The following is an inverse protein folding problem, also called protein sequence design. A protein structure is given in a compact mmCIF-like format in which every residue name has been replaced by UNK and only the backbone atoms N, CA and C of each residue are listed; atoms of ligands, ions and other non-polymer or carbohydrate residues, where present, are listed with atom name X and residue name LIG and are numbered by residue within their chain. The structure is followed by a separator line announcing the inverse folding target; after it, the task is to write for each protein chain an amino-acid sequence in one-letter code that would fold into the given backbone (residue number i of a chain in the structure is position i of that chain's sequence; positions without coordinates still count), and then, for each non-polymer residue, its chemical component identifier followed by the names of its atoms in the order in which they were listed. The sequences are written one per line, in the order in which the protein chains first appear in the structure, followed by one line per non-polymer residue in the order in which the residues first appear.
data_IF_578866793606
#
_entry.id   IF_578866793606
#
_cell.length_a   1.000
_cell.length_b   1.000
_cell.length_c   1.000
_cell.angle_alpha   90.00
_cell.angle_beta   90.00
_cell.angle_gamma   90.00
#
_symmetry.space_group_name_H-M   'P 1'
#
loop_
_entity.id
_entity.type
_entity.pdbx_description
1 polymer ?
#
# COMPACT_ATOMS: atom_id res chain seq x y z
N UNK A 1 -25.33 36.83 -6.50
CA UNK A 1 -23.90 36.35 -5.81
C UNK A 1 -24.13 34.96 -4.89
N UNK A 2 -23.71 33.76 -5.70
CA UNK A 2 -23.58 32.47 -4.70
C UNK A 2 -22.21 32.36 -4.77
N UNK A 3 -21.73 32.05 -3.40
CA UNK A 3 -20.33 31.84 -3.24
C UNK A 3 -20.60 30.02 -2.86
N UNK A 4 -20.38 29.61 -3.92
CA UNK A 4 -19.90 28.22 -3.58
C UNK A 4 -18.99 27.77 -2.25
N UNK A 5 -19.70 26.97 -1.29
CA UNK A 5 -18.81 27.11 -0.39
C UNK A 5 -17.72 25.54 -0.29
N UNK A 6 -16.65 25.60 -0.83
CA UNK A 6 -15.76 24.67 -1.22
C UNK A 6 -15.86 23.94 0.62
N UNK A 7 -16.14 22.35 0.61
CA UNK A 7 -15.92 21.99 2.31
C UNK A 7 -14.73 21.10 2.41
N UNK A 8 -13.91 21.98 2.41
CA UNK A 8 -12.15 20.97 2.80
C UNK A 8 -12.40 19.60 3.81
N UNK A 9 -12.61 18.25 3.17
CA UNK A 9 -12.96 17.19 4.07
C UNK A 9 -11.69 17.00 4.79
N UNK A 10 -11.30 17.60 5.96
CA UNK A 10 -9.89 17.42 6.87
C UNK A 10 -10.40 15.58 7.02
N UNK A 11 -8.85 14.64 6.47
CA UNK A 11 -8.99 13.35 7.28
C UNK A 11 -8.98 13.62 8.94
N UNK A 12 -9.93 12.76 9.52
CA UNK A 12 -10.24 12.61 10.72
C UNK A 12 -8.29 12.15 11.54
N UNK A 13 -8.18 12.80 12.32
CA UNK A 13 -6.80 12.12 12.56
C UNK A 13 -6.56 10.70 13.29
N UNK A 14 -8.28 10.42 13.93
CA UNK A 14 -8.39 9.15 14.19
C UNK A 14 -8.18 7.62 12.82
N UNK A 15 -8.29 8.37 12.12
CA UNK A 15 -7.89 7.34 10.68
C UNK A 15 -6.88 7.12 10.59
N UNK A 16 -5.60 8.31 10.80
CA UNK A 16 -4.09 8.14 10.18
C UNK A 16 -3.65 7.46 11.94
N UNK A 17 -4.15 7.30 12.73
CA UNK A 17 -3.79 6.50 14.02
C UNK A 17 -4.57 5.23 13.54
N UNK A 18 -5.54 4.61 13.03
CA UNK A 18 -6.15 3.59 13.43
C UNK A 18 -5.13 2.91 11.76
N UNK A 19 -4.53 3.45 10.90
CA UNK A 19 -3.70 2.88 10.10
C UNK A 19 -2.81 2.61 10.52
N UNK A 20 -1.65 3.97 11.41
CA UNK A 20 -0.52 3.56 11.97
C UNK A 20 -0.86 2.39 12.88
N UNK A 21 -1.71 2.27 13.81
CA UNK A 21 -1.49 0.83 14.34
C UNK A 21 -1.83 -0.57 13.90
N UNK A 22 -2.63 -0.72 12.49
CA UNK A 22 -2.75 -1.28 11.83
C UNK A 22 -1.16 -2.17 11.19
N UNK A 23 -0.39 -1.24 10.69
CA UNK A 23 1.02 -1.38 10.56
C UNK A 23 1.92 -1.83 11.44
N UNK A 24 1.53 -1.09 12.79
CA UNK A 24 2.41 -1.81 13.86
C UNK A 24 1.97 -3.17 14.05
N UNK A 25 0.68 -3.89 13.72
CA UNK A 25 0.28 -4.90 14.15
C UNK A 25 0.66 -6.02 12.75
N UNK A 26 0.70 -5.87 11.76
CA UNK A 26 1.22 -6.06 10.57
C UNK A 26 2.82 -6.52 10.82
N UNK A 27 3.40 -5.38 10.64
CA UNK A 27 5.01 -5.26 11.32
C UNK A 27 5.56 -6.16 12.09
N UNK A 28 4.41 -6.69 13.48
CA UNK A 28 4.54 -7.26 14.17
C UNK A 28 4.53 -8.54 14.14
N UNK A 29 3.72 -9.01 12.93
CA UNK A 29 3.22 -10.42 12.52
C UNK A 29 4.85 -10.84 11.35
N UNK A 30 4.70 -9.56 11.03
CA UNK A 30 5.84 -10.44 10.00
C UNK A 30 7.58 -10.53 10.74
N UNK A 31 7.88 -9.68 12.06
CA UNK A 31 8.99 -10.01 12.07
C UNK A 31 8.66 -10.73 13.04
N UNK A 32 7.95 -11.26 14.04
CA UNK A 32 7.50 -12.68 14.49
C UNK A 32 7.99 -13.38 14.01
N UNK A 33 7.32 -13.93 12.44
CA UNK A 33 7.39 -15.26 11.79
C UNK A 33 9.34 -15.03 11.14
N UNK A 34 9.51 -14.05 10.84
CA UNK A 34 10.97 -14.18 10.78
C UNK A 34 11.79 -14.87 11.96
N UNK A 35 11.75 -14.07 13.21
CA UNK A 35 11.94 -14.78 14.28
C UNK A 35 11.98 -16.11 14.68
N UNK A 36 10.66 -16.32 14.68
CA UNK A 36 10.03 -17.67 14.27
C UNK A 36 10.47 -18.64 13.68
N UNK A 37 11.37 -18.32 12.52
CA UNK A 37 11.73 -19.27 11.48
C UNK A 37 13.30 -18.50 10.81
N UNK A 38 14.44 -18.59 11.39
CA UNK A 38 15.60 -18.04 10.99
C UNK A 38 16.17 -18.17 9.18
N UNK A 39 16.01 -17.41 8.52
CA UNK A 39 16.69 -17.73 7.28
C UNK A 39 15.48 -17.70 6.15
N UNK A 40 14.32 -17.61 6.88
CA UNK A 40 13.10 -18.00 6.17
C UNK A 40 12.23 -16.79 5.10
N UNK A 41 12.19 -16.82 3.72
CA UNK A 41 11.25 -15.41 3.37
C UNK A 41 10.09 -15.63 3.78
N UNK A 42 9.36 -14.71 4.28
CA UNK A 42 7.90 -13.76 4.55
C UNK A 42 7.93 -13.32 3.27
N UNK A 43 6.46 -13.85 2.95
CA UNK A 43 5.74 -12.74 1.55
C UNK A 43 4.33 -12.17 2.82
N UNK A 44 4.69 -11.13 2.39
CA UNK A 44 2.77 -10.56 3.12
C UNK A 44 2.71 -9.80 2.46
N UNK A 45 1.39 -9.87 1.62
CA UNK A 45 0.35 -9.16 0.78
C UNK A 45 -0.33 -8.23 1.64
N UNK A 46 -0.57 -7.03 1.08
CA UNK A 46 -1.38 -5.51 1.92
C UNK A 46 -1.94 -4.70 0.97
N UNK A 47 -2.30 -3.95 1.39
CA UNK A 47 -3.07 -2.61 0.35
C UNK A 47 -1.64 -1.97 0.44
N UNK A 48 -1.59 -1.55 -0.99
CA UNK A 48 -0.39 -0.17 -1.33
C UNK A 48 0.16 0.62 -0.24
N UNK A 49 -0.88 1.60 0.49
CA UNK A 49 -0.92 2.52 1.31
C UNK A 49 -0.11 1.43 2.40
N UNK A 50 -0.16 0.63 2.81
CA UNK A 50 0.79 0.06 4.15
C UNK A 50 2.04 -0.48 3.71
N UNK A 51 2.59 -0.03 2.43
CA UNK A 51 4.26 -0.45 1.99
C UNK A 51 4.55 0.23 1.07
N UNK A 52 3.82 1.45 0.04
CA UNK A 52 3.99 2.24 -0.72
C UNK A 52 5.24 3.01 -0.12
N UNK A 53 6.32 3.35 -0.86
CA UNK A 53 7.20 4.62 -1.06
C UNK A 53 8.41 4.39 0.40
N UNK A 54 8.31 2.65 0.75
CA UNK A 54 9.00 2.66 1.93
C UNK A 54 8.28 2.80 3.70
N UNK A 55 6.92 3.50 3.36
CA UNK A 55 5.93 3.49 4.65
C UNK A 55 5.45 2.69 5.13
N UNK A 56 4.63 2.72 6.35
CA UNK A 56 3.75 2.05 7.02
C UNK A 56 4.27 0.82 7.79
N UNK A 57 4.64 -0.27 6.89
CA UNK A 57 4.59 -1.62 7.42
C UNK A 57 6.22 -1.63 7.42
N UNK A 58 7.15 -1.42 6.08
CA UNK A 58 8.70 -1.72 6.12
C UNK A 58 9.46 -0.73 7.22
N UNK A 59 8.43 0.41 7.52
CA UNK A 59 8.90 1.60 8.52
C UNK A 59 8.85 1.13 10.43
N UNK A 60 7.69 -0.50 9.87
CA UNK A 60 7.33 -1.19 11.30
C UNK A 60 8.61 -2.40 11.40
N UNK A 61 9.18 -2.86 10.57
CA UNK A 61 9.92 -4.29 10.08
C UNK A 61 11.42 -3.23 10.22
N UNK A 62 11.42 -2.50 10.19
CA UNK A 62 13.09 -1.50 10.27
C UNK A 62 13.05 -0.99 11.89
N UNK A 63 12.30 -0.80 12.86
CA UNK A 63 11.66 -0.28 13.96
C UNK A 63 12.00 -2.11 14.74
N UNK A 64 11.04 -3.19 14.10
CA UNK A 64 11.08 -4.15 14.91
C UNK A 64 12.08 -5.05 14.82
N UNK A 65 13.02 -5.42 13.77
CA UNK A 65 13.93 -6.23 13.21
C UNK A 65 14.85 -5.55 12.29
N UNK A 66 15.96 -4.55 12.82
CA UNK A 66 16.92 -3.80 12.21
C UNK A 66 17.90 -4.05 11.61
N UNK A 67 18.07 -4.16 10.58
CA UNK A 67 18.74 -4.63 9.19
C UNK A 67 18.03 -5.79 8.55
N UNK A 68 17.25 -6.11 8.72
CA UNK A 68 15.74 -6.91 7.79
C UNK A 68 15.89 -6.22 6.61
N UNK A 69 16.09 -7.27 5.52
CA UNK A 69 16.05 -6.79 3.98
C UNK A 69 14.31 -7.28 3.78
N UNK A 70 14.15 -5.89 3.22
CA UNK A 70 12.68 -5.95 2.89
C UNK A 70 12.70 -5.37 1.36
N UNK A 71 11.56 -6.15 0.21
CA UNK A 71 11.60 -5.80 -0.66
C UNK A 71 10.15 -5.51 -0.94
N UNK A 72 9.80 -4.28 -1.62
CA UNK A 72 8.53 -3.92 -2.03
C UNK A 72 8.15 -4.21 -3.16
N UNK A 73 6.64 -4.57 -3.75
CA UNK A 73 6.24 -4.81 -5.09
C UNK A 73 4.91 -4.37 -4.84
N UNK A 74 4.86 -3.05 -5.70
CA UNK A 74 3.99 -2.75 -5.77
C UNK A 74 2.77 -2.89 -6.77
N UNK A 75 1.34 -2.74 -6.70
CA UNK A 75 0.91 -3.05 -8.03
C UNK A 75 -0.26 -1.96 -8.31
N UNK A 76 0.17 -1.88 -9.67
CA UNK A 76 -1.05 -0.42 -9.60
C UNK A 76 -1.68 -0.81 -11.24
N UNK A 77 -2.98 -0.75 -11.24
CA UNK A 77 -4.24 -0.94 -11.87
C UNK A 77 -4.13 0.71 -12.95
N UNK A 78 -4.20 0.08 -13.98
CA UNK A 78 -3.75 1.30 -15.17
C UNK A 78 -5.09 0.90 -16.68
N UNK A 79 -5.27 1.98 -17.02
CA UNK A 79 -6.26 1.55 -18.38
C UNK A 79 -5.20 1.01 -19.71
N UNK A 80 -3.44 1.79 -19.92
CA UNK A 80 -2.91 1.13 -20.45
C UNK A 80 -1.71 0.89 -19.57
N UNK A 81 -1.26 -0.62 -20.25
CA UNK A 81 -0.39 -1.16 -19.04
C UNK A 81 1.13 -0.71 -19.78
N UNK A 82 1.21 -0.07 -20.77
CA UNK A 82 2.65 0.61 -21.72
C UNK A 82 3.06 2.45 -21.33
N UNK A 83 1.65 2.62 -20.26
CA UNK A 83 1.94 4.04 -20.06
C UNK A 83 2.48 4.25 -18.63
N UNK A 84 4.20 3.95 -19.38
CA UNK A 84 4.97 4.75 -17.76
C UNK A 84 4.82 6.18 -17.14
N UNK A 85 4.26 6.33 -16.00
CA UNK A 85 4.35 7.78 -16.27
C UNK A 85 5.26 8.00 -14.61
N UNK A 86 6.74 8.17 -14.94
CA UNK A 86 7.78 8.51 -13.76
C UNK A 86 7.09 9.35 -12.24
N UNK A 87 6.33 9.97 -12.41
CA UNK A 87 5.64 11.05 -11.75
C UNK A 87 4.28 9.87 -10.79
N UNK A 88 3.52 9.48 -11.17
CA UNK A 88 3.53 8.79 -10.98
C UNK A 88 3.46 7.58 -9.84
N UNK A 89 4.33 6.76 -10.80
CA UNK A 89 4.65 4.98 -10.41
C UNK A 89 6.39 4.97 -9.97
N UNK A 90 7.27 6.32 -10.02
CA UNK A 90 8.56 5.97 -9.32
C UNK A 90 8.42 6.05 -8.23
N UNK A 91 9.82 5.25 -7.20
CA UNK A 91 9.36 5.11 -5.87
C UNK A 91 8.37 4.83 -4.99
N UNK A 92 7.49 4.37 -5.58
CA UNK A 92 6.03 3.36 -5.25
C UNK A 92 6.29 2.06 -4.55
N UNK A 93 7.63 1.30 -5.59
CA UNK A 93 8.28 0.90 -4.34
C UNK A 93 10.04 0.07 -4.72
N UNK A 94 10.19 -1.09 -4.35
CA UNK A 94 11.37 -1.69 -5.01
C UNK A 94 11.19 -2.56 -6.82
N UNK A 95 9.90 -2.86 -6.77
CA UNK A 95 9.74 -3.13 -7.89
C UNK A 95 8.12 -2.53 -8.12
N UNK A 96 7.70 -2.04 -9.03
CA UNK A 96 5.99 -1.66 -9.95
C UNK A 96 6.10 -2.38 -11.11
N UNK A 97 4.60 -2.61 -11.02
CA UNK A 97 3.70 -3.51 -11.89
C UNK A 97 2.48 -3.06 -11.86
N UNK A 98 2.19 -2.31 -13.30
CA UNK A 98 1.01 -1.94 -14.06
C UNK A 98 0.58 -3.24 -14.37
N UNK A 99 -0.58 -3.47 -13.84
CA UNK A 99 -1.65 -4.26 -13.94
C UNK A 99 -3.12 -3.76 -15.27
N UNK A 100 -3.93 -4.59 -15.65
CA UNK A 100 -4.73 -3.91 -16.46
C UNK A 100 -5.71 -3.78 -15.73
N UNK A 101 -6.72 -2.34 -15.72
CA UNK A 101 -7.87 -2.33 -14.63
C UNK A 101 -8.93 -3.52 -15.38
N UNK A 102 -9.81 -3.47 -14.21
CA UNK A 102 -10.50 -5.16 -14.36
C UNK A 102 -11.69 -4.72 -15.51
N UNK A 103 -12.08 -4.95 -16.05
CA UNK A 103 -13.49 -5.28 -17.10
C UNK A 103 -14.47 -4.70 -16.42
N UNK A 104 -14.90 -3.52 -16.63
CA UNK A 104 -16.45 -3.02 -15.29
C UNK A 104 -17.06 -3.82 -15.79
N UNK A 105 -17.78 -4.88 -14.49
CA UNK A 105 -18.15 -5.79 -14.12
C UNK A 105 -19.96 -4.82 -14.33
N UNK A 106 -20.63 -5.35 -15.76
CA UNK A 106 -22.08 -4.94 -15.45
C UNK A 106 -22.95 -5.29 -14.48
N UNK A 107 -23.56 -3.87 -14.42
CA UNK A 107 -24.34 -4.16 -13.06
C UNK A 107 -26.09 -5.28 -13.36
N UNK A 108 -24.98 -6.05 -14.14
CA UNK A 108 -26.41 -7.33 -14.02
C UNK A 108 -27.84 -6.95 -14.42
N UNK A 109 -28.41 -5.56 -14.75
CA UNK A 109 -29.67 -5.16 -15.35
C UNK A 109 -29.98 -5.63 -16.52
N UNK A 110 -29.40 -5.81 -17.13
CA UNK A 110 -29.50 -6.72 -18.74
C UNK A 110 -30.71 -7.81 -18.95
N UNK A 111 -31.59 -7.60 -18.63
CA UNK A 111 -32.70 -8.22 -19.19
C UNK A 111 -33.87 -7.85 -19.68
#
# INVERSE_FOLDING_TARGET
DDEATTQHYAMSPTVIYSQALWDASMGHAITSALGASPGSLVIHLAGSFHVQRGTGIPERVADYSPGTRVLSIVMVSVNDIAAWDEQEHEGLGDFVVLTKAPEPVGDGSGN
#
